data_IF_765498511468
#
_entry.id   IF_765498511468
#
_cell.length_a   1.000
_cell.length_b   1.000
_cell.length_c   1.000
_cell.angle_alpha   90.00
_cell.angle_beta   90.00
_cell.angle_gamma   90.00
#
_symmetry.space_group_name_H-M   'P 1'
#
loop_
_entity.id
_entity.type
_entity.pdbx_description
1 polymer ?
#
# COMPACT_ATOMS: atom_id res chain seq x y z
N UNK A 1 -13.46 -22.25 -12.19
CA UNK A 1 -14.32 -21.18 -12.22
C UNK A 1 -13.02 -19.50 -13.12
N UNK A 2 -12.96 -20.16 -14.29
CA UNK A 2 -12.09 -18.79 -14.95
C UNK A 2 -12.32 -18.02 -15.20
N UNK A 3 -11.36 -16.93 -15.01
CA UNK A 3 -10.94 -15.81 -14.61
C UNK A 3 -12.04 -14.37 -16.40
N UNK A 4 -12.34 -15.07 -17.39
CA UNK A 4 -13.52 -14.88 -18.31
C UNK A 4 -14.39 -14.60 -17.72
N UNK A 5 -15.20 -15.09 -16.48
CA UNK A 5 -16.76 -14.88 -16.67
C UNK A 5 -16.42 -13.96 -14.96
N UNK A 6 -15.22 -13.52 -14.62
CA UNK A 6 -15.10 -12.20 -13.68
C UNK A 6 -14.77 -11.04 -14.83
N UNK A 7 -13.72 -10.90 -16.11
CA UNK A 7 -13.87 -9.87 -16.66
C UNK A 7 -14.92 -9.98 -17.47
N UNK A 8 -15.78 -11.01 -17.56
CA UNK A 8 -17.25 -10.69 -18.80
C UNK A 8 -17.79 -10.15 -17.25
N UNK A 9 -17.76 -10.22 -16.09
CA UNK A 9 -18.56 -9.53 -15.22
C UNK A 9 -18.48 -7.84 -14.89
N UNK A 10 -17.26 -8.01 -14.86
CA UNK A 10 -16.68 -6.13 -14.66
C UNK A 10 -16.83 -5.41 -15.97
N UNK A 11 -16.65 -6.36 -17.15
CA UNK A 11 -16.51 -5.15 -18.42
C UNK A 11 -17.88 -5.69 -19.44
N UNK A 12 -19.19 -6.06 -18.71
CA UNK A 12 -20.31 -6.19 -19.60
C UNK A 12 -20.84 -4.89 -18.85
N UNK A 13 -22.04 -4.31 -19.82
CA UNK A 13 -22.72 -3.68 -19.72
C UNK A 13 -23.53 -4.11 -18.83
N UNK A 14 -23.22 -3.52 -17.57
CA UNK A 14 -23.70 -3.24 -16.32
C UNK A 14 -24.67 -2.21 -16.58
N UNK A 15 -26.27 -2.06 -15.45
CA UNK A 15 -26.81 -1.02 -15.81
C UNK A 15 -26.11 -0.38 -14.43
N UNK A 16 -24.63 0.18 -14.18
CA UNK A 16 -24.34 1.03 -13.54
C UNK A 16 -25.35 2.03 -13.56
N UNK A 17 -25.51 2.22 -11.97
CA UNK A 17 -26.76 3.00 -11.63
C UNK A 17 -26.30 4.30 -11.75
N UNK A 18 -27.29 5.23 -12.26
CA UNK A 18 -26.46 6.84 -12.57
C UNK A 18 -26.18 7.48 -11.29
N UNK A 19 -26.76 7.34 -10.08
CA UNK A 19 -26.12 7.67 -9.18
C UNK A 19 -25.11 7.57 -8.39
N UNK A 20 -24.30 5.98 -9.21
CA UNK A 20 -22.53 5.69 -8.88
C UNK A 20 -21.83 6.45 -10.06
N UNK A 21 -22.50 6.84 -11.72
CA UNK A 21 -21.46 7.64 -12.00
C UNK A 21 -21.85 9.33 -11.53
N UNK A 22 -22.85 9.72 -11.25
CA UNK A 22 -22.85 10.75 -10.40
C UNK A 22 -21.79 11.01 -8.67
N UNK A 23 -21.68 10.16 -8.11
CA UNK A 23 -20.61 10.08 -7.02
C UNK A 23 -18.98 9.80 -7.57
N UNK A 24 -18.76 8.67 -8.63
CA UNK A 24 -17.33 8.98 -9.65
C UNK A 24 -17.36 10.37 -9.54
N UNK A 25 -17.89 11.07 -10.31
CA UNK A 25 -17.97 12.32 -11.22
C UNK A 25 -17.23 13.53 -9.80
N UNK A 26 -18.09 13.24 -8.80
CA UNK A 26 -17.91 14.06 -7.90
C UNK A 26 -16.71 14.13 -7.28
N UNK A 27 -16.26 12.79 -6.96
CA UNK A 27 -15.11 12.23 -6.37
C UNK A 27 -13.87 12.81 -7.44
N UNK A 28 -13.92 12.55 -8.43
CA UNK A 28 -13.00 12.85 -9.24
C UNK A 28 -13.24 14.24 -9.75
N UNK A 29 -13.64 15.16 -9.68
CA UNK A 29 -13.78 16.59 -9.14
C UNK A 29 -13.21 17.19 -7.66
N UNK A 30 -13.61 16.54 -6.97
CA UNK A 30 -12.98 16.53 -5.43
C UNK A 30 -11.53 16.21 -5.48
N UNK A 31 -11.33 14.92 -6.28
CA UNK A 31 -9.62 14.64 -6.34
C UNK A 31 -8.90 15.92 -6.73
N UNK A 32 -9.71 16.15 -7.91
CA UNK A 32 -9.18 17.85 -9.20
C UNK A 32 -8.91 18.83 -7.51
N UNK A 33 -10.01 19.06 -7.26
CA UNK A 33 -9.66 20.20 -5.76
C UNK A 33 -8.48 19.95 -4.30
N UNK A 34 -8.47 19.02 -4.37
CA UNK A 34 -7.31 18.39 -3.31
C UNK A 34 -6.05 18.71 -4.14
N UNK A 35 -5.74 18.01 -5.50
CA UNK A 35 -4.79 17.99 -6.18
C UNK A 35 -4.33 20.03 -6.69
N UNK A 36 -5.42 20.80 -6.96
CA UNK A 36 -5.49 22.31 -7.03
C UNK A 36 -4.75 22.96 -5.20
N UNK A 37 -5.32 22.53 -4.31
CA UNK A 37 -5.04 23.00 -3.20
C UNK A 37 -3.42 22.08 -2.51
N UNK A 38 -2.73 21.40 -3.08
CA UNK A 38 -1.52 20.92 -3.31
C UNK A 38 -0.40 21.69 -4.26
N UNK A 39 -0.93 22.66 -5.01
CA UNK A 39 -0.47 22.95 -6.63
C UNK A 39 0.86 23.37 -6.03
N UNK A 40 0.67 24.46 -4.79
CA UNK A 40 2.20 25.20 -4.87
C UNK A 40 3.01 24.32 -3.54
N UNK A 41 2.64 22.88 -3.28
CA UNK A 41 3.27 22.83 -2.23
C UNK A 41 4.79 21.67 -2.97
N UNK A 42 6.06 22.08 -1.71
CA UNK A 42 7.08 22.00 -2.58
C UNK A 42 7.43 20.40 -2.68
N UNK A 43 7.34 19.11 -2.31
CA UNK A 43 7.14 18.32 -2.82
C UNK A 43 6.41 17.85 -3.77
N UNK A 44 5.03 18.23 -4.40
CA UNK A 44 4.85 18.25 -5.27
C UNK A 44 5.52 19.01 -6.52
N UNK A 45 6.06 20.10 -6.46
CA UNK A 45 7.42 21.10 -7.54
C UNK A 45 8.58 20.03 -7.49
N UNK A 46 8.94 19.17 -6.47
CA UNK A 46 9.66 18.08 -6.68
C UNK A 46 9.63 16.69 -7.75
N UNK A 47 8.41 16.26 -6.96
CA UNK A 47 7.80 15.21 -7.90
C UNK A 47 7.86 15.30 -9.48
N UNK A 48 7.24 16.93 -9.97
CA UNK A 48 7.28 17.03 -11.07
C UNK A 48 8.29 17.39 -12.32
N UNK A 49 9.34 18.22 -11.14
CA UNK A 49 10.85 17.94 -11.66
C UNK A 49 11.25 16.82 -12.11
N UNK A 50 11.39 16.17 -11.05
CA UNK A 50 11.86 14.76 -10.93
C UNK A 50 10.88 13.49 -12.35
N UNK A 51 9.88 13.91 -12.46
CA UNK A 51 8.91 13.04 -13.70
C UNK A 51 10.08 13.80 -14.75
N UNK A 52 9.97 15.22 -15.23
CA UNK A 52 10.67 15.81 -16.15
C UNK A 52 12.07 15.25 -16.53
N UNK A 53 13.23 14.97 -14.95
CA UNK A 53 14.38 14.13 -15.76
C UNK A 53 13.95 12.87 -15.57
N UNK A 54 13.47 12.16 -15.26
CA UNK A 54 13.92 10.87 -15.33
C UNK A 54 12.68 10.14 -16.10
N UNK A 55 11.96 10.45 -16.50
CA UNK A 55 10.68 9.31 -16.85
C UNK A 55 10.66 10.25 -18.24
N UNK A 56 11.24 10.25 -18.89
CA UNK A 56 11.45 10.64 -20.65
C UNK A 56 10.02 9.23 -21.30
N UNK A 57 9.80 10.40 -22.24
CA UNK A 57 8.87 8.93 -23.39
C UNK A 57 9.59 8.58 -24.71
N UNK A 58 9.65 7.19 -24.75
CA UNK A 58 10.54 7.20 -25.79
C UNK A 58 10.08 7.05 -27.21
N UNK A 59 8.65 7.82 -27.38
CA UNK A 59 8.07 8.14 -28.52
C UNK A 59 6.70 8.94 -27.89
N UNK A 60 6.80 9.83 -29.14
CA UNK A 60 5.68 11.12 -28.95
C UNK A 60 3.98 10.73 -28.72
N UNK A 61 3.73 9.04 -28.66
CA UNK A 61 2.69 8.80 -28.56
C UNK A 61 2.68 8.40 -27.39
N UNK A 62 3.67 7.72 -26.61
CA UNK A 62 3.11 8.11 -24.80
C UNK A 62 3.80 8.96 -24.06
N UNK A 63 3.62 10.14 -24.65
CA UNK A 63 3.68 11.75 -23.55
C UNK A 63 2.35 12.56 -23.59
N UNK A 64 2.26 12.18 -21.80
CA UNK A 64 1.28 12.97 -21.01
C UNK A 64 1.72 14.10 -20.49
N UNK A 65 0.68 15.04 -20.75
CA UNK A 65 1.22 16.33 -19.66
C UNK A 65 1.01 16.50 -18.09
N UNK A 66 1.83 17.09 -17.19
CA UNK A 66 1.38 16.64 -15.83
C UNK A 66 0.61 17.67 -15.25
N UNK A 67 -0.34 17.60 -14.84
CA UNK A 67 -1.31 18.41 -14.16
C UNK A 67 -0.83 19.74 -13.10
N UNK A 68 -1.35 20.71 -13.55
CA UNK A 68 -0.80 22.22 -12.93
C UNK A 68 0.63 22.49 -13.44
N UNK A 69 0.98 21.76 -14.16
CA UNK A 69 2.47 22.03 -15.09
C UNK A 69 2.56 22.30 -16.24
N UNK A 70 2.08 21.30 -16.59
CA UNK A 70 2.08 21.28 -18.33
C UNK A 70 2.89 20.72 -19.27
N UNK A 71 4.27 20.81 -18.68
CA UNK A 71 5.36 20.15 -19.06
C UNK A 71 5.09 18.49 -19.53
N UNK A 72 5.47 18.49 -20.46
CA UNK A 72 5.41 17.05 -20.92
C UNK A 72 6.50 15.76 -20.38
N UNK A 73 6.19 14.60 -20.27
CA UNK A 73 6.79 13.46 -19.61
C UNK A 73 6.15 11.69 -19.96
N UNK A 74 6.42 10.82 -19.75
CA UNK A 74 6.08 9.66 -20.25
C UNK A 74 4.58 9.69 -19.67
N UNK A 75 3.83 8.85 -19.82
CA UNK A 75 2.31 8.35 -18.73
C UNK A 75 3.15 8.12 -17.05
N UNK A 76 3.85 6.81 -16.94
CA UNK A 76 3.69 6.53 -15.78
C UNK A 76 4.79 7.81 -15.18
N UNK A 77 5.37 8.65 -16.17
CA UNK A 77 6.17 9.83 -15.75
C UNK A 77 5.09 10.75 -14.79
N UNK A 78 3.92 11.06 -15.82
CA UNK A 78 2.85 12.24 -15.28
C UNK A 78 1.76 11.73 -14.36
N UNK A 79 1.67 10.11 -14.22
CA UNK A 79 0.85 9.42 -13.58
C UNK A 79 1.32 9.35 -11.58
N UNK A 80 2.63 9.36 -12.00
CA UNK A 80 4.28 9.60 -10.16
C UNK A 80 3.82 10.69 -10.25
N UNK A 81 4.01 12.06 -11.05
CA UNK A 81 3.91 13.53 -10.50
C UNK A 81 2.70 13.91 -10.06
N UNK A 82 1.57 13.02 -10.23
CA UNK A 82 -0.28 13.91 -10.16
C UNK A 82 -0.46 12.69 -9.07
N UNK A 83 -0.02 11.33 -8.52
CA UNK A 83 -0.17 10.67 -7.21
C UNK A 83 0.66 11.60 -6.26
N UNK A 84 2.22 11.73 -6.49
CA UNK A 84 2.82 12.64 -5.12
C UNK A 84 2.38 13.68 -4.88
N UNK A 85 1.67 14.15 -5.88
CA UNK A 85 1.12 16.09 -5.89
C UNK A 85 -0.19 16.09 -5.23
N UNK A 86 -0.71 14.71 -4.93
CA UNK A 86 -2.71 14.87 -4.69
C UNK A 86 -2.19 14.32 -3.61
N UNK A 87 -1.12 13.71 -3.17
CA UNK A 87 -0.94 12.60 -1.96
C UNK A 87 -0.73 13.52 -0.66
N UNK A 88 0.52 14.42 -1.42
CA UNK A 88 1.26 15.29 -0.39
C UNK A 88 0.18 16.10 0.31
N UNK A 89 -0.92 16.50 0.14
CA UNK A 89 -1.87 17.08 0.74
C UNK A 89 -3.12 16.21 1.36
N UNK A 90 -2.97 14.74 1.35
CA UNK A 90 -3.76 13.62 2.03
C UNK A 90 -5.13 14.12 2.22
N UNK A 91 -5.67 14.86 1.53
CA UNK A 91 -6.97 15.35 1.69
C UNK A 91 -8.09 14.53 0.70
N UNK A 92 -7.52 13.97 0.00
CA UNK A 92 -8.45 12.86 -1.03
C UNK A 92 -8.67 11.89 -0.42
N UNK A 93 -8.81 11.56 1.05
CA UNK A 93 -9.03 10.00 1.40
C UNK A 93 -10.59 10.64 2.36
N UNK A 94 -11.39 11.95 2.06
CA UNK A 94 -12.38 12.39 2.74
C UNK A 94 -11.52 13.09 3.84
N UNK A 95 -11.91 14.28 4.08
CA UNK A 95 -11.83 15.50 4.72
C UNK A 95 -12.06 14.62 5.88
N UNK A 96 -11.44 13.83 6.81
CA UNK A 96 -11.80 13.99 8.45
C UNK A 96 -10.61 14.08 9.39
N UNK A 97 -10.83 14.98 10.48
CA UNK A 97 -9.97 15.20 11.98
C UNK A 97 -9.25 14.22 12.00
N UNK A 98 -9.14 12.80 11.96
CA UNK A 98 -8.42 11.65 11.89
C UNK A 98 -8.17 11.41 10.35
N UNK A 99 -6.69 11.40 10.51
CA UNK A 99 -5.96 11.34 9.32
C UNK A 99 -5.50 10.10 8.97
N UNK A 100 -5.93 9.00 7.83
CA UNK A 100 -5.63 8.15 7.36
C UNK A 100 -6.47 7.56 6.40
N UNK A 101 -6.08 6.09 5.58
CA UNK A 101 -6.28 5.61 4.67
C UNK A 101 -7.88 4.37 5.45
N UNK A 102 -8.05 4.99 6.14
CA UNK A 102 -8.93 3.69 7.18
C UNK A 102 -9.61 3.10 6.75
N UNK A 103 -10.70 3.45 5.58
CA UNK A 103 -12.10 3.20 5.14
C UNK A 103 -11.91 2.54 3.36
N UNK A 104 -10.76 2.37 3.13
CA UNK A 104 -10.87 2.27 1.18
C UNK A 104 -11.41 1.21 0.82
N UNK A 105 -11.87 -0.02 1.49
CA UNK A 105 -11.96 -0.76 0.82
C UNK A 105 -13.09 -1.89 1.89
N UNK A 106 -14.36 -2.19 1.77
CA UNK A 106 -14.45 -3.12 3.19
C UNK A 106 -13.95 -4.51 2.40
N UNK A 107 -14.05 -5.01 1.20
CA UNK A 107 -13.91 -6.29 0.26
C UNK A 107 -12.65 -5.58 -0.97
N UNK A 108 -11.18 -5.81 -0.67
CA UNK A 108 -10.74 -5.12 -2.13
C UNK A 108 -10.72 -6.45 -2.92
N UNK A 109 -10.51 -5.69 -4.08
CA UNK A 109 -10.57 -6.33 -5.04
C UNK A 109 -8.69 -6.36 -6.03
N UNK A 110 -8.24 -5.56 -5.49
CA UNK A 110 -6.92 -5.27 -5.81
C UNK A 110 -5.97 -5.54 -4.78
N UNK A 111 -4.46 -5.80 -4.99
CA UNK A 111 -3.81 -6.05 -3.84
C UNK A 111 -3.54 -4.34 -3.40
N UNK A 112 -3.54 -3.34 -4.21
CA UNK A 112 -3.50 -2.03 -3.19
C UNK A 112 -4.57 -1.42 -2.56
N UNK A 113 -5.86 -1.70 -2.88
CA UNK A 113 -7.05 -1.85 -1.91
C UNK A 113 -6.76 -2.84 -0.69
N UNK A 114 -6.06 -3.88 -0.81
CA UNK A 114 -6.18 -4.77 0.35
C UNK A 114 -5.00 -3.90 1.58
N UNK A 115 -3.92 -3.62 0.98
CA UNK A 115 -3.15 -2.98 1.96
C UNK A 115 -3.24 -1.29 2.97
N UNK A 116 -4.73 -0.91 2.05
CA UNK A 116 -5.26 0.26 2.65
C UNK A 116 -6.47 -0.57 2.97
N UNK A 117 -6.58 -1.91 3.78
CA UNK A 117 -8.57 -1.91 4.22
C UNK A 117 -7.41 -2.74 5.26
N UNK A 118 -7.85 -1.90 6.80
CA UNK A 118 -8.19 -2.37 8.23
C UNK A 118 -8.58 -3.98 8.27
N UNK A 119 -10.17 -3.84 8.20
CA UNK A 119 -10.71 -4.78 8.33
C UNK A 119 -10.31 -6.03 7.53
N UNK A 120 -9.68 -5.67 6.14
CA UNK A 120 -9.09 -7.11 5.25
C UNK A 120 -8.05 -7.47 6.15
N UNK A 121 -6.93 -6.94 6.67
CA UNK A 121 -5.44 -6.84 7.02
C UNK A 121 -6.21 -7.70 8.59
N UNK A 122 -6.94 -7.11 9.30
CA UNK A 122 -7.63 -8.23 10.72
C UNK A 122 -8.11 -9.61 10.01
N UNK A 123 -9.09 -9.44 8.91
CA UNK A 123 -9.42 -10.61 8.60
C UNK A 123 -8.74 -11.51 8.29
N UNK A 124 -7.68 -11.47 7.55
CA UNK A 124 -6.60 -12.67 7.22
C UNK A 124 -5.74 -12.83 7.94
N UNK A 125 -5.94 -12.30 9.20
CA UNK A 125 -4.76 -12.19 10.04
C UNK A 125 -5.74 -13.58 10.88
N UNK A 126 -6.74 -13.17 11.45
CA UNK A 126 -7.46 -14.48 11.89
C UNK A 126 -7.59 -15.67 11.23
N UNK A 127 -7.61 -15.42 9.66
CA UNK A 127 -7.76 -17.04 9.57
C UNK A 127 -6.63 -17.87 8.83
N UNK A 128 -5.63 -16.67 8.67
CA UNK A 128 -4.20 -16.96 7.95
C UNK A 128 -2.92 -16.90 9.15
N UNK A 129 -3.29 -16.37 10.02
CA UNK A 129 -2.43 -16.19 11.00
C UNK A 129 -1.34 -15.50 10.59
N UNK A 130 -1.26 -14.70 9.32
CA UNK A 130 -0.26 -14.59 9.07
C UNK A 130 -0.37 -12.97 7.78
N UNK A 131 0.00 -12.02 8.03
CA UNK A 131 -0.02 -11.25 6.55
C UNK A 131 1.66 -10.75 5.87
N UNK A 132 1.41 -11.60 4.64
CA UNK A 132 2.43 -11.07 4.13
C UNK A 132 2.66 -10.94 2.46
N UNK A 133 2.75 -10.33 1.14
CA UNK A 133 2.46 -10.24 0.19
C UNK A 133 1.59 -11.49 -0.41
N UNK A 134 1.80 -12.31 0.32
CA UNK A 134 1.07 -13.86 -0.63
C UNK A 134 -0.51 -13.74 -0.29
N UNK A 135 -0.80 -13.10 1.12
CA UNK A 135 -1.81 -12.95 1.76
C UNK A 135 -2.66 -11.68 0.99
N UNK A 136 -1.74 -10.62 0.86
CA UNK A 136 -2.77 -9.03 0.12
C UNK A 136 -2.65 -9.20 -1.35
N UNK A 137 -2.51 -10.64 -1.91
CA UNK A 137 -2.29 -10.61 -3.36
C UNK A 137 -3.31 -11.66 -3.74
N UNK A 138 -3.33 -11.61 -4.87
CA UNK A 138 -3.72 -12.99 -5.93
C UNK A 138 -4.94 -13.95 -5.44
N UNK A 139 -4.90 -15.19 -5.11
CA UNK A 139 -5.84 -16.13 -4.31
C UNK A 139 -6.39 -15.81 -2.57
N UNK A 140 -5.90 -14.91 -2.11
CA UNK A 140 -6.39 -14.78 -0.90
C UNK A 140 -7.71 -12.95 -0.82
N UNK A 141 -7.31 -12.47 -1.80
CA UNK A 141 -8.32 -11.38 -2.27
C UNK A 141 -9.48 -12.16 -2.16
N UNK A 142 -9.56 -13.27 -2.88
CA UNK A 142 -10.89 -14.10 -3.24
C UNK A 142 -11.04 -15.12 -2.13
N UNK A 143 -10.78 -15.35 -0.88
CA UNK A 143 -10.71 -16.30 0.03
C UNK A 143 -11.96 -16.47 0.39
N UNK A 144 -12.93 -17.48 0.61
CA UNK A 144 -14.64 -17.09 0.85
C UNK A 144 -14.45 -16.90 2.77
N UNK A 145 -13.40 -17.36 3.49
CA UNK A 145 -13.39 -17.51 4.83
C UNK A 145 -12.89 -16.30 5.58
N UNK A 146 -12.21 -15.44 4.33
CA UNK A 146 -11.79 -13.69 4.96
C UNK A 146 -13.06 -12.85 4.32
N UNK A 147 -13.24 -13.02 3.47
CA UNK A 147 -14.64 -12.51 2.91
C UNK A 147 -15.84 -13.04 4.01
N UNK A 148 -16.10 -14.21 4.98
CA UNK A 148 -17.00 -14.34 5.97
C UNK A 148 -16.47 -13.52 6.93
N UNK A 149 -15.22 -13.59 7.65
CA UNK A 149 -14.85 -12.58 8.47
C UNK A 149 -14.41 -11.38 8.33
N UNK A 150 -14.88 -10.86 7.33
CA UNK A 150 -14.80 -9.27 6.88
C UNK A 150 -16.31 -9.06 7.09
N UNK A 151 -17.14 -9.51 6.88
CA UNK A 151 -18.77 -9.20 7.48
C UNK A 151 -18.98 -8.59 8.91
N UNK A 152 -18.01 -9.48 9.85
CA UNK A 152 -18.32 -9.25 10.95
C UNK A 152 -17.53 -8.21 11.78
N UNK A 153 -16.76 -7.87 10.64
CA UNK A 153 -15.91 -6.44 11.33
C UNK A 153 -16.57 -5.45 11.43
N UNK A 154 -15.88 -4.81 12.20
CA UNK A 154 -17.04 -2.99 12.88
C UNK A 154 -15.77 -2.66 12.89
N UNK A 155 -15.17 -1.34 12.60
CA UNK A 155 -14.51 -0.57 12.97
C UNK A 155 -15.04 1.13 13.11
N UNK A 156 -14.58 1.51 14.39
CA UNK A 156 -14.99 2.54 15.43
C UNK A 156 -13.81 2.97 15.91
N UNK A 157 -13.62 4.77 15.51
CA UNK A 157 -13.27 5.61 16.43
C UNK A 157 -13.46 5.62 18.17
N UNK A 158 -12.45 5.57 18.67
CA UNK A 158 -12.86 5.71 20.20
C UNK A 158 -11.99 7.08 21.06
N UNK A 159 -12.88 7.81 21.17
CA UNK A 159 -11.93 9.60 21.78
C UNK A 159 -11.00 9.06 22.81
N UNK A 160 -11.31 7.78 23.42
CA UNK A 160 -9.65 7.46 24.42
C UNK A 160 -8.58 7.33 23.54
N UNK A 161 -8.54 7.06 22.44
CA UNK A 161 -7.42 6.77 21.87
C UNK A 161 -7.18 8.42 20.85
N UNK A 162 -7.97 8.81 20.39
CA UNK A 162 -7.62 10.33 19.59
C UNK A 162 -7.06 11.02 20.93
N UNK A 163 -7.75 11.13 21.79
CA UNK A 163 -7.08 12.31 22.94
C UNK A 163 -5.38 12.05 23.18
N UNK A 164 -4.93 10.99 22.97
CA UNK A 164 -3.28 10.70 23.22
C UNK A 164 -2.76 10.90 22.36
N UNK A 165 -3.05 11.00 20.90
CA UNK A 165 -2.26 11.49 19.69
C UNK A 165 -1.91 12.52 20.06
N UNK A 166 -0.41 13.24 19.50
CA UNK A 166 0.41 12.26 18.61
C UNK A 166 1.57 11.28 19.66
N UNK A 167 1.20 11.41 21.20
CA UNK A 167 2.21 10.31 22.07
C UNK A 167 2.21 9.12 21.77
N UNK A 168 1.26 8.54 21.15
CA UNK A 168 1.13 7.46 20.80
C UNK A 168 0.08 7.11 19.75
N UNK A 169 0.25 5.65 19.14
CA UNK A 169 -0.96 5.35 17.96
C UNK A 169 -1.66 4.48 18.34
N UNK A 170 -2.73 4.40 19.42
CA UNK A 170 -3.02 2.86 19.72
C UNK A 170 -4.34 3.04 19.23
N UNK A 171 -4.58 1.34 19.35
CA UNK A 171 -5.71 0.55 18.61
C UNK A 171 -6.02 -0.56 19.79
N UNK A 172 -7.48 -1.16 20.01
CA UNK A 172 -7.95 -2.17 20.78
C UNK A 172 -8.92 -2.67 19.75
N UNK A 173 -8.90 -4.25 19.96
CA UNK A 173 -9.57 -5.16 19.32
C UNK A 173 -10.66 -6.12 20.61
N UNK A 174 -11.36 -6.00 19.91
CA UNK A 174 -12.70 -6.82 21.24
C UNK A 174 -13.22 -7.62 20.17
N UNK A 175 -13.36 -9.00 20.31
CA UNK A 175 -13.79 -10.56 19.72
C UNK A 175 -14.66 -11.01 20.76
N UNK A 176 -16.25 -10.63 19.99
CA UNK A 176 -17.20 -11.57 20.43
C UNK A 176 -17.48 -13.21 19.85
N UNK A 177 -17.16 -14.01 20.89
CA UNK A 177 -17.41 -15.47 20.18
C UNK A 177 -18.64 -16.15 20.50
N UNK A 178 -18.96 -17.28 19.91
CA UNK A 178 -20.56 -17.83 19.55
C UNK A 178 -21.15 -18.34 20.97
N UNK A 179 -19.77 -18.77 21.92
CA UNK A 179 -20.83 -18.69 22.99
C UNK A 179 -20.86 -17.58 23.85
N UNK A 180 -21.17 -16.07 23.42
CA UNK A 180 -21.31 -15.07 24.07
C UNK A 180 -19.98 -14.06 25.05
N UNK A 181 -18.82 -15.48 25.04
CA UNK A 181 -17.77 -14.87 25.46
C UNK A 181 -16.87 -13.56 25.11
N UNK A 182 -16.35 -12.71 25.18
CA UNK A 182 -15.52 -11.66 25.24
C UNK A 182 -14.20 -11.75 24.82
N UNK A 183 -13.23 -11.44 24.27
CA UNK A 183 -12.04 -10.91 24.11
C UNK A 183 -11.57 -9.95 23.78
N UNK A 184 -10.95 -9.32 24.69
CA UNK A 184 -9.71 -8.13 24.77
C UNK A 184 -8.85 -8.24 24.95
N UNK A 185 -8.17 -7.28 23.54
CA UNK A 185 -6.80 -6.96 23.09
C UNK A 185 -5.87 -6.26 24.42
N UNK A 186 -7.05 -5.15 24.77
CA UNK A 186 -6.40 -3.59 25.50
C UNK A 186 -6.22 -2.91 24.79
N UNK A 187 -5.24 -2.04 24.96
CA UNK A 187 -4.21 -0.73 24.38
C UNK A 187 -3.47 -0.81 23.91
N UNK A 188 -3.24 -1.50 22.46
CA UNK A 188 -1.81 -2.37 21.72
C UNK A 188 -1.30 -1.12 20.86
N UNK A 189 -0.19 -0.90 20.95
CA UNK A 189 0.66 -0.10 20.07
C UNK A 189 0.90 -0.54 18.79
N UNK A 190 1.73 0.23 17.72
CA UNK A 190 2.17 -0.50 16.58
C UNK A 190 3.44 -0.97 16.73
N UNK A 191 3.62 -2.55 16.85
CA UNK A 191 5.48 -3.22 16.23
C UNK A 191 5.86 -2.63 15.58
N UNK A 192 7.52 -2.24 16.08
CA UNK A 192 8.24 -1.32 15.42
C UNK A 192 8.82 -0.20 15.84
N UNK A 193 7.76 0.69 16.50
CA UNK A 193 7.80 1.58 16.71
C UNK A 193 9.28 1.86 18.04
N UNK A 194 9.44 3.22 18.14
CA UNK A 194 10.77 3.38 19.33
C UNK A 194 9.78 2.90 20.94
N UNK A 195 8.57 2.89 20.84
CA UNK A 195 7.78 2.63 21.97
C UNK A 195 7.99 1.04 21.86
N UNK A 196 7.68 -0.28 21.23
CA UNK A 196 7.72 -1.74 21.05
C UNK A 196 8.62 -1.72 19.73
N UNK A 197 9.73 -2.07 19.63
CA UNK A 197 10.83 -2.33 18.90
C UNK A 197 10.55 -3.25 18.24
N UNK A 198 11.27 -4.23 17.17
CA UNK A 198 11.45 -5.52 17.49
C UNK A 198 12.69 -5.65 17.41
N UNK A 199 12.47 -7.09 17.74
CA UNK A 199 13.82 -7.87 18.06
C UNK A 199 14.77 -8.22 16.72
N UNK A 200 16.30 -8.26 16.57
CA UNK A 200 16.60 -8.33 15.12
C UNK A 200 16.47 -9.95 14.80
N UNK A 201 16.15 -10.85 15.60
CA UNK A 201 15.28 -11.81 15.26
C UNK A 201 14.42 -11.81 14.03
N UNK A 202 13.34 -11.19 14.88
CA UNK A 202 12.31 -10.86 14.03
C UNK A 202 12.15 -9.92 13.08
N UNK A 203 13.19 -9.22 12.89
CA UNK A 203 13.74 -7.87 11.96
C UNK A 203 14.54 -9.45 10.80
N UNK A 204 15.27 -10.38 11.04
CA UNK A 204 15.67 -11.20 10.58
C UNK A 204 14.22 -11.89 9.72
N UNK A 205 13.58 -12.82 10.40
CA UNK A 205 12.57 -13.57 10.09
C UNK A 205 11.32 -12.77 9.14
N UNK A 206 11.44 -11.53 9.28
CA UNK A 206 10.71 -10.68 8.33
C UNK A 206 11.61 -10.65 6.83
N UNK A 207 12.67 -10.07 7.23
CA UNK A 207 13.57 -10.12 6.07
C UNK A 207 13.72 -10.96 5.42
N UNK A 208 13.95 -12.43 5.59
CA UNK A 208 14.18 -13.66 5.02
C UNK A 208 12.66 -13.98 4.04
N UNK A 209 11.35 -13.73 4.81
CA UNK A 209 10.02 -13.97 4.13
C UNK A 209 9.70 -12.92 3.21
N UNK A 210 10.37 -11.76 3.01
CA UNK A 210 10.23 -10.99 2.16
C UNK A 210 11.22 -11.10 1.23
N UNK A 211 12.77 -11.16 1.39
CA UNK A 211 13.62 -11.80 0.44
C UNK A 211 13.26 -12.96 0.06
N UNK A 212 12.45 -13.86 -0.10
CA UNK A 212 12.45 -15.26 -0.24
C UNK A 212 12.87 -15.56 -2.08
N UNK A 213 12.41 -14.44 -2.74
CA UNK A 213 12.26 -14.94 -4.02
C UNK A 213 13.66 -14.37 -5.00
N UNK A 214 14.68 -13.94 -3.85
CA UNK A 214 16.09 -13.59 -4.38
C UNK A 214 16.79 -15.45 -4.50
N UNK A 215 15.74 -16.48 -4.12
CA UNK A 215 16.50 -17.59 -3.68
C UNK A 215 17.93 -18.04 -2.25
N UNK A 216 18.51 -18.85 -2.09
CA UNK A 216 19.58 -19.33 -1.35
C UNK A 216 21.01 -19.58 -2.65
N UNK A 217 22.32 -18.79 -2.24
CA UNK A 217 22.89 -18.40 -1.04
C UNK A 217 22.36 -16.84 -0.95
N UNK A 218 21.93 -16.03 -2.10
CA UNK A 218 22.28 -14.51 -2.04
C UNK A 218 20.48 -13.98 -0.88
N UNK A 219 20.34 -14.63 -0.31
CA UNK A 219 19.29 -13.93 0.75
C UNK A 219 20.43 -13.95 2.02
N UNK A 220 20.93 -15.60 2.02
CA UNK A 220 21.79 -15.11 3.48
C UNK A 220 22.84 -13.89 3.49
N UNK A 221 23.55 -13.78 1.87
CA UNK A 221 24.53 -13.02 1.76
C UNK A 221 24.23 -11.43 2.20
N UNK A 222 23.47 -11.55 1.20
CA UNK A 222 22.34 -9.88 1.59
C UNK A 222 21.77 -9.98 3.27
N UNK A 223 21.89 -10.88 3.66
CA UNK A 223 21.03 -10.21 5.27
C UNK A 223 23.06 -10.13 6.21
N UNK A 224 23.50 -10.81 5.86
CA UNK A 224 24.90 -10.83 6.34
C UNK A 224 25.57 -8.94 5.85
N UNK A 225 25.34 -8.63 5.15
CA UNK A 225 25.93 -7.27 4.43
C UNK A 225 25.49 -6.04 5.52
N UNK A 226 24.52 -6.23 6.30
CA UNK A 226 24.54 -5.19 7.50
C UNK A 226 25.79 -5.03 8.44
N UNK A 227 26.66 -6.50 8.56
CA UNK A 227 27.36 -6.17 9.39
C UNK A 227 29.38 -5.94 8.60
N UNK A 228 28.57 -6.23 7.33
CA UNK A 228 30.16 -6.02 6.47
C UNK A 228 30.09 -5.05 5.76
N UNK A 229 28.98 -4.25 6.12
CA UNK A 229 29.44 -2.74 5.21
C UNK A 229 29.71 -1.41 6.16
N UNK A 230 29.75 -2.26 7.49
CA UNK A 230 30.50 -1.35 8.31
C UNK A 230 32.12 -1.49 8.37
N UNK A 231 32.24 -2.72 7.39
CA UNK A 231 33.46 -2.76 7.48
C UNK A 231 34.63 -1.50 6.53
N UNK A 232 35.36 -0.97 6.33
CA UNK A 232 36.20 0.41 5.41
C UNK A 232 36.47 -0.79 4.10
N UNK A 233 37.24 -1.98 3.85
CA UNK A 233 37.00 -2.40 3.01
C UNK A 233 36.29 -2.91 1.91
N UNK A 234 34.75 -2.89 2.79
CA UNK A 234 33.66 -3.68 1.76
C UNK A 234 33.08 -2.51 0.57
N UNK A 235 32.75 -2.43 -0.32
CA UNK A 235 32.51 -1.93 -1.30
C UNK A 235 30.75 -1.73 -1.54
N UNK A 236 30.46 -1.16 -1.19
CA UNK A 236 28.83 -1.06 -1.86
C UNK A 236 28.61 -1.40 -2.89
N UNK A 237 29.42 -1.45 -3.98
CA UNK A 237 28.88 -2.19 -5.24
C UNK A 237 28.58 -3.90 -4.63
N UNK A 238 29.33 -4.39 -3.76
CA UNK A 238 29.36 -6.00 -3.57
C UNK A 238 27.41 -5.61 -3.09
N UNK A 239 27.12 -4.86 -2.54
CA UNK A 239 25.79 -5.10 -1.97
C UNK A 239 24.16 -5.06 -3.36
N UNK A 240 25.16 -3.93 -3.98
CA UNK A 240 24.40 -3.56 -5.69
C UNK A 240 24.46 -4.83 -6.29
N UNK A 241 25.56 -5.68 -6.12
CA UNK A 241 25.93 -7.14 -6.82
C UNK A 241 24.29 -8.15 -6.35
N UNK A 242 23.91 -8.21 -5.67
CA UNK A 242 23.06 -9.02 -4.99
C UNK A 242 21.62 -8.91 -5.05
N UNK A 243 21.34 -7.56 -5.43
CA UNK A 243 20.22 -7.10 -6.01
C UNK A 243 19.85 -6.88 -6.89
N UNK A 244 20.55 -7.30 -8.12
CA UNK A 244 20.63 -7.34 -9.62
C UNK A 244 19.67 -8.57 -10.12
N UNK A 245 19.20 -8.36 -10.64
CA UNK A 245 18.66 -9.53 -11.62
C UNK A 245 19.84 -9.48 -12.48
N UNK A 246 20.31 -10.81 -13.04
CA UNK A 246 21.12 -11.21 -14.32
C UNK A 246 20.54 -10.87 -15.66
N UNK A 247 20.92 -9.97 -15.72
CA UNK A 247 20.27 -9.94 -17.44
C UNK A 247 20.54 -11.10 -18.21
N UNK A 248 19.16 -11.96 -18.69
CA UNK A 248 19.57 -12.97 -19.75
C UNK A 248 20.86 -12.21 -20.81
N UNK A 249 21.59 -13.03 -21.29
CA UNK A 249 22.75 -12.98 -22.39
C UNK A 249 21.73 -13.46 -23.51
N UNK A 250 20.51 -12.55 -24.38
CA UNK A 250 20.18 -12.67 -25.78
C UNK A 250 21.27 -13.01 -26.55
N UNK A 251 21.31 -14.21 -26.66
CA UNK A 251 22.60 -14.68 -27.72
C UNK A 251 21.72 -13.96 -28.52
N UNK A 252 22.75 -13.34 -29.44
CA UNK A 252 22.60 -12.68 -30.80
C UNK A 252 22.85 -13.16 -31.74
#
# INVERSE_FOLDING_TARGET
>A
MSYDRFAEFALLDSDIPQSAFDMAATLLIDTIGVATGAADLEAGKIARDHALAFHNAGAPEHTAHMIFDGRGTSIPGAAFAAATHIDNLDAHDGYNPSKGHIGCAVVPATTSQAQYSLPFALAVMLVHDRIGPEEISGVVLSDPKVADVLTRVALREDARHSKRFPDGRWSDVTVTLTDGTQLASGDVQARGGPEAPMELSEVEAKFRMMAATLGEPRTTVLWEMRERLMQPEVKFSELVALVRTPVEETNA
#
